data_IF_676558891169
#
_entry.id   IF_676558891169
#
_cell.length_a   1.000
_cell.length_b   1.000
_cell.length_c   1.000
_cell.angle_alpha   90.00
_cell.angle_beta   90.00
_cell.angle_gamma   90.00
#
_symmetry.space_group_name_H-M   'P 1'
#
loop_
_entity.id
_entity.type
_entity.pdbx_description
1 polymer ?
#
# COMPACT_ATOMS: atom_id res chain seq x y z
N UNK A 1 -1.41 -5.14 -11.03
CA UNK A 1 -1.76 -4.60 -9.57
C UNK A 1 -2.97 -3.71 -10.00
N UNK A 2 -3.47 -3.66 -10.76
CA UNK A 2 -5.22 -3.02 -10.97
C UNK A 2 -6.14 -4.03 -9.82
N UNK A 3 -5.86 -4.74 -10.35
CA UNK A 3 -6.78 -5.95 -9.92
C UNK A 3 -6.85 -6.08 -8.29
N UNK A 4 -5.53 -5.88 -7.17
CA UNK A 4 -5.38 -5.95 -6.14
C UNK A 4 -6.09 -4.62 -5.78
N UNK A 5 -5.83 -3.31 -6.11
CA UNK A 5 -6.83 -2.09 -5.93
C UNK A 5 -8.22 -2.58 -5.80
N UNK A 6 -8.26 -2.81 -6.89
CA UNK A 6 -10.12 -3.45 -6.66
C UNK A 6 -10.77 -3.86 -5.67
N UNK A 7 -9.48 -5.38 -4.99
CA UNK A 7 -9.74 -6.22 -4.13
C UNK A 7 -9.70 -5.46 -3.08
N UNK A 8 -8.78 -4.11 -2.62
CA UNK A 8 -8.78 -3.34 -1.55
C UNK A 8 -10.10 -2.31 -1.49
N UNK A 9 -10.61 -1.82 -2.39
CA UNK A 9 -11.95 -1.08 -2.57
C UNK A 9 -13.20 -1.87 -1.87
N UNK A 10 -12.67 -3.44 -1.98
CA UNK A 10 -13.99 -4.26 -1.23
C UNK A 10 -14.33 -4.60 -0.05
N UNK A 11 -12.61 -4.32 0.95
CA UNK A 11 -12.06 -4.44 2.18
C UNK A 11 -13.22 -4.53 3.44
N UNK A 12 -13.59 -3.20 3.24
CA UNK A 12 -14.82 -2.58 4.27
C UNK A 12 -15.94 -3.62 4.21
N UNK A 13 -16.22 -3.87 2.72
CA UNK A 13 -17.83 -4.67 2.72
C UNK A 13 -17.29 -5.60 3.22
N UNK A 14 -15.91 -6.55 3.17
CA UNK A 14 -15.98 -7.92 3.77
C UNK A 14 -15.85 -7.81 5.43
N UNK A 15 -14.93 -6.64 5.90
CA UNK A 15 -14.85 -6.60 7.01
C UNK A 15 -15.62 -5.10 7.65
N UNK A 16 -16.67 -5.52 8.06
CA UNK A 16 -17.85 -4.35 8.82
C UNK A 16 -17.34 -4.43 9.77
N UNK A 17 -16.30 -4.51 10.93
CA UNK A 17 -16.01 -3.94 12.00
C UNK A 17 -14.43 -3.16 11.74
N UNK A 18 -13.96 -2.94 10.91
CA UNK A 18 -13.07 -1.96 10.11
C UNK A 18 -14.19 -0.37 9.56
N UNK A 19 -15.35 -0.65 9.48
CA UNK A 19 -15.90 0.46 8.46
C UNK A 19 -16.20 1.72 8.52
N UNK A 20 -15.71 1.99 10.12
CA UNK A 20 -15.31 3.65 11.22
C UNK A 20 -14.45 3.72 11.11
N UNK A 21 -13.45 2.93 10.44
CA UNK A 21 -11.40 3.34 10.64
C UNK A 21 -11.11 4.04 9.02
N UNK A 22 -10.43 4.24 9.70
CA UNK A 22 -8.95 4.61 8.17
C UNK A 22 -8.42 3.47 7.95
N UNK A 23 -8.58 2.83 6.79
CA UNK A 23 -7.60 1.66 6.29
C UNK A 23 -7.04 2.62 5.49
N UNK A 24 -5.41 2.07 5.65
CA UNK A 24 -4.30 2.50 4.62
C UNK A 24 -3.58 1.30 4.03
N UNK A 25 -3.54 1.81 2.63
CA UNK A 25 -3.06 0.38 1.91
C UNK A 25 -1.44 0.60 2.20
N UNK A 26 -0.71 -0.53 2.04
CA UNK A 26 0.52 -1.11 1.59
C UNK A 26 1.00 -2.48 0.68
N UNK A 27 1.60 -1.73 0.31
CA UNK A 27 2.63 -3.42 -1.04
C UNK A 27 4.60 -3.29 -0.31
N UNK A 28 4.52 -4.89 -0.28
CA UNK A 28 5.64 -5.29 0.30
C UNK A 28 6.44 -6.38 -0.88
N UNK A 29 7.19 -6.29 -1.03
CA UNK A 29 7.86 -7.33 -2.02
C UNK A 29 9.41 -7.67 -1.83
N UNK A 30 9.77 -8.75 -2.26
CA UNK A 30 11.37 -8.86 -2.01
C UNK A 30 12.09 -8.78 -3.12
N UNK A 31 11.47 -8.22 -4.44
CA UNK A 31 12.24 -6.99 -4.78
C UNK A 31 11.13 -6.68 -5.51
N UNK A 32 11.43 -5.10 -5.82
CA UNK A 32 10.54 -4.12 -6.40
C UNK A 32 11.38 -3.57 -7.09
N UNK A 33 10.52 -3.30 -8.47
CA UNK A 33 11.36 -2.48 -9.77
C UNK A 33 10.91 -0.93 -9.30
N UNK A 34 11.48 -0.25 -9.70
CA UNK A 34 11.19 1.02 -9.91
C UNK A 34 9.93 1.60 -10.34
N UNK A 35 9.48 0.89 -11.37
CA UNK A 35 7.75 1.38 -12.15
C UNK A 35 6.83 0.52 -11.09
N UNK A 36 7.14 -0.63 -10.42
CA UNK A 36 5.95 -0.75 -9.32
C UNK A 36 6.46 0.45 -7.97
N UNK A 37 7.87 0.61 -7.51
CA UNK A 37 7.67 1.54 -6.69
C UNK A 37 6.76 2.97 -6.96
N UNK A 38 7.05 3.11 -8.10
CA UNK A 38 6.10 4.61 -8.55
C UNK A 38 4.45 4.32 -8.92
N UNK A 39 4.42 3.03 -9.53
CA UNK A 39 3.27 2.95 -9.22
C UNK A 39 2.58 3.22 -8.17
N UNK A 40 3.08 2.06 -7.22
CA UNK A 40 1.66 2.40 -5.83
C UNK A 40 2.51 3.56 -5.18
N UNK A 41 3.24 4.27 -4.89
CA UNK A 41 3.36 5.84 -4.73
C UNK A 41 2.55 6.36 -5.23
N UNK A 42 2.51 6.33 -6.27
CA UNK A 42 0.91 7.32 -6.51
C UNK A 42 -0.61 6.53 -6.95
N UNK A 43 -0.33 5.56 -6.96
CA UNK A 43 -1.63 4.82 -5.97
C UNK A 43 -2.08 5.18 -4.28
N UNK A 44 -0.95 5.68 -3.63
CA UNK A 44 -1.01 6.41 -2.34
C UNK A 44 -0.91 5.17 -1.87
N UNK A 45 0.00 4.05 -1.52
CA UNK A 45 0.21 3.12 -0.96
C UNK A 45 1.50 3.28 -0.68
N UNK A 46 1.53 2.85 0.71
CA UNK A 46 3.24 2.54 1.63
C UNK A 46 3.89 1.19 0.64
N UNK A 47 5.14 1.37 -0.01
CA UNK A 47 6.00 0.89 -0.59
C UNK A 47 6.85 0.82 1.28
N UNK A 48 7.25 -1.08 0.81
CA UNK A 48 7.67 -1.61 2.01
C UNK A 48 8.80 -2.85 1.22
N UNK A 49 10.08 -2.11 1.53
CA UNK A 49 11.22 -2.68 1.19
C UNK A 49 11.87 -3.79 2.44
N UNK A 50 12.57 -4.96 1.83
CA UNK A 50 13.54 -5.50 2.64
C UNK A 50 15.10 -4.67 2.85
N UNK A 51 15.16 -4.13 4.14
CA UNK A 51 16.36 -4.14 4.34
C UNK A 51 17.47 -4.59 5.19
N UNK A 52 18.62 -5.25 4.76
CA UNK A 52 18.79 -6.81 5.34
C UNK A 52 17.74 -7.15 6.04
N UNK A 53 17.97 -7.35 7.56
CA UNK A 53 16.69 -8.23 8.26
C UNK A 53 15.53 -7.60 8.59
N UNK A 54 15.45 -6.26 8.29
CA UNK A 54 14.23 -5.46 8.46
C UNK A 54 13.85 -4.83 7.11
N UNK A 55 12.86 -4.38 7.73
CA UNK A 55 11.84 -3.91 6.67
C UNK A 55 11.74 -2.17 6.76
N UNK A 56 12.13 -1.18 5.73
CA UNK A 56 11.77 0.32 5.18
C UNK A 56 10.57 0.26 4.60
N UNK A 57 10.14 1.78 5.14
CA UNK A 57 9.35 2.39 4.29
C UNK A 57 9.80 3.51 3.22
N UNK A 58 9.84 3.23 1.54
CA UNK A 58 10.29 3.51 0.72
C UNK A 58 9.75 5.20 0.58
N UNK A 59 8.45 5.12 1.05
CA UNK A 59 7.61 6.95 0.95
C UNK A 59 8.64 7.87 1.63
N UNK A 60 8.31 9.08 1.16
CA UNK A 60 9.26 10.21 1.66
C UNK A 60 7.90 10.99 2.22
N UNK A 61 8.53 12.43 2.77
CA UNK A 61 7.42 12.94 4.09
C UNK A 61 6.23 13.29 2.69
N UNK A 62 6.46 14.05 1.43
CA UNK A 62 5.39 14.04 0.81
C UNK A 62 4.68 13.12 0.31
N UNK A 63 5.02 12.03 0.29
CA UNK A 63 3.45 10.95 0.07
C UNK A 63 1.87 10.75 0.48
N UNK A 64 1.61 10.95 -0.29
CA UNK A 64 0.09 11.55 -0.29
C UNK A 64 -0.95 10.09 0.10
N UNK A 65 -1.12 9.45 1.13
CA UNK A 65 -1.75 7.80 1.16
C UNK A 65 -3.26 8.07 1.12
N UNK A 66 -3.45 6.87 0.29
CA UNK A 66 -4.90 6.37 -0.13
C UNK A 66 -5.98 5.78 1.21
N UNK A 67 -6.97 6.51 1.43
CA UNK A 67 -7.67 6.03 2.25
C UNK A 67 -8.63 5.13 1.87
N UNK A 68 -9.10 3.76 2.53
CA UNK A 68 -10.33 3.07 2.46
C UNK A 68 -11.18 3.43 3.41
#
# INVERSE_FOLDING_TARGET
MDEHLERLGKFKQFMPRYRDVKALGAVAAMVLSQEVVSYAYGKGLFVLAPSGDTLVILNDANFQPSYW
#
